data_IF_984607855827
#
_entry.id   IF_984607855827
#
_cell.length_a   1.000
_cell.length_b   1.000
_cell.length_c   1.000
_cell.angle_alpha   90.00
_cell.angle_beta   90.00
_cell.angle_gamma   90.00
#
_symmetry.space_group_name_H-M   'P 1'
#
loop_
_entity.id
_entity.type
_entity.pdbx_description
1 polymer ?
#
# COMPACT_ATOMS: atom_id res chain seq x y z
N UNK A 1 25.40 20.04 9.06
CA UNK A 1 25.65 19.56 7.72
C UNK A 1 24.51 18.59 7.71
N UNK A 2 23.25 18.51 7.06
CA UNK A 2 22.26 17.59 7.29
C UNK A 2 22.66 16.46 6.51
N UNK A 3 22.78 15.10 7.00
CA UNK A 3 23.27 13.45 6.24
C UNK A 3 22.13 13.73 4.96
N UNK A 4 22.97 13.19 3.79
CA UNK A 4 22.06 12.52 2.92
C UNK A 4 20.70 12.36 3.40
N UNK A 5 20.99 10.90 4.08
CA UNK A 5 19.00 10.48 4.29
C UNK A 5 18.11 11.27 5.07
N UNK A 6 18.62 12.25 6.01
CA UNK A 6 17.77 12.92 6.15
C UNK A 6 16.62 13.86 5.56
N UNK A 7 17.64 14.52 4.28
CA UNK A 7 17.17 15.46 2.98
C UNK A 7 16.19 14.25 2.61
N UNK A 8 16.58 13.35 2.09
CA UNK A 8 15.78 12.40 1.23
C UNK A 8 14.77 11.60 2.29
N UNK A 9 14.87 11.60 3.75
CA UNK A 9 13.28 11.14 4.00
C UNK A 9 12.23 12.37 4.43
N UNK A 10 12.92 13.74 4.73
CA UNK A 10 12.34 14.70 4.48
C UNK A 10 11.43 14.95 3.03
N UNK A 11 12.51 14.98 1.86
CA UNK A 11 11.77 15.02 0.84
C UNK A 11 10.67 13.94 0.31
N UNK A 12 10.70 12.69 0.73
CA UNK A 12 9.91 11.34 0.48
C UNK A 12 8.71 11.66 1.82
N UNK A 13 8.73 12.54 2.43
CA UNK A 13 7.67 12.90 3.85
C UNK A 13 6.70 13.98 2.84
N UNK A 14 7.29 15.01 2.36
CA UNK A 14 6.48 16.03 1.49
C UNK A 14 6.41 15.64 0.47
N UNK A 15 6.81 14.81 -0.33
CA UNK A 15 6.09 14.01 -1.45
C UNK A 15 5.25 13.26 -1.73
N UNK A 16 5.42 12.42 -0.26
CA UNK A 16 3.83 11.55 -0.18
C UNK A 16 2.88 12.19 0.40
N UNK A 17 2.76 13.12 0.89
CA UNK A 17 2.20 14.12 2.20
C UNK A 17 1.25 15.11 1.22
N UNK A 18 2.35 15.58 0.00
CA UNK A 18 1.80 16.54 -1.54
C UNK A 18 0.88 15.70 -2.14
N UNK A 19 0.74 14.10 -2.56
CA UNK A 19 0.03 13.66 -3.08
C UNK A 19 -0.92 13.14 -2.60
N UNK A 20 -0.52 12.03 -1.28
CA UNK A 20 -2.12 11.69 -0.71
C UNK A 20 -2.70 12.61 0.49
N UNK A 21 -2.51 13.79 0.42
CA UNK A 21 -3.31 14.60 1.44
C UNK A 21 -4.97 15.09 0.13
N UNK A 22 -4.27 15.42 -0.99
CA UNK A 22 -5.63 15.87 -1.96
C UNK A 22 -5.98 14.39 -2.50
N UNK A 23 -5.42 13.32 -2.92
CA UNK A 23 -6.62 12.67 -3.07
C UNK A 23 -7.27 12.04 -1.74
N UNK A 24 -6.85 12.18 -0.87
CA UNK A 24 -7.38 11.46 0.51
C UNK A 24 -8.76 11.97 0.67
N UNK A 25 -8.49 13.82 0.38
CA UNK A 25 -9.94 14.27 0.42
C UNK A 25 -11.18 14.01 -0.56
N UNK A 26 -10.38 13.84 -1.74
CA UNK A 26 -11.70 13.01 -3.10
C UNK A 26 -12.00 12.09 -2.80
N UNK A 27 -11.22 10.44 -2.22
CA UNK A 27 -11.70 9.04 -1.86
C UNK A 27 -12.73 9.84 -0.98
N UNK A 28 -12.44 10.39 0.17
CA UNK A 28 -13.46 11.01 1.32
C UNK A 28 -15.16 11.25 0.79
N UNK A 29 -14.70 12.87 0.11
CA UNK A 29 -15.92 13.07 -0.76
C UNK A 29 -16.97 12.07 -1.34
N UNK A 30 -15.89 10.61 -2.27
CA UNK A 30 -16.72 9.63 -2.61
C UNK A 30 -17.49 8.72 -1.78
N UNK A 31 -17.46 8.78 -0.33
CA UNK A 31 -17.63 8.14 0.76
C UNK A 31 -16.63 6.29 0.54
N UNK A 32 -15.84 6.81 0.19
CA UNK A 32 -14.78 5.66 0.47
C UNK A 32 -13.62 6.06 1.40
N UNK A 33 -14.30 6.06 2.64
CA UNK A 33 -13.34 6.80 3.93
C UNK A 33 -12.25 5.59 4.32
N UNK A 34 -12.99 3.96 3.86
CA UNK A 34 -11.73 2.93 4.38
C UNK A 34 -11.15 2.36 3.13
N UNK A 35 -11.00 3.25 2.23
CA UNK A 35 -9.98 2.87 1.12
C UNK A 35 -8.44 3.03 1.38
N UNK A 36 -8.03 3.70 1.87
CA UNK A 36 -7.04 4.26 1.98
C UNK A 36 -6.39 2.97 3.72
N UNK A 37 -7.64 2.28 3.78
CA UNK A 37 -7.01 1.11 4.71
C UNK A 37 -7.16 -0.01 4.00
N UNK A 38 -7.70 -0.35 3.04
CA UNK A 38 -7.89 -1.59 2.44
C UNK A 38 -6.81 -1.52 1.45
N UNK A 39 -6.02 -0.14 1.02
CA UNK A 39 -4.92 -0.17 0.13
C UNK A 39 -3.66 -0.63 1.06
N UNK A 40 -3.45 0.07 2.09
CA UNK A 40 -2.63 -0.18 3.32
C UNK A 40 -2.31 -2.19 2.97
N UNK A 41 -3.44 -2.58 3.70
CA UNK A 41 -3.68 -3.92 4.01
C UNK A 41 -2.96 -4.73 2.99
N UNK A 42 -3.70 -4.41 1.55
CA UNK A 42 -3.61 -4.97 0.41
C UNK A 42 -1.78 -4.88 0.16
N UNK A 43 -0.96 -3.69 0.55
CA UNK A 43 0.63 -3.46 0.25
C UNK A 43 1.01 -4.94 0.86
N UNK A 44 0.41 -5.51 2.13
CA UNK A 44 0.95 -6.37 3.15
C UNK A 44 0.74 -7.61 2.08
N UNK A 45 -0.31 -7.92 1.63
CA UNK A 45 -0.08 -9.21 0.70
C UNK A 45 0.61 -9.25 -0.37
N UNK A 46 0.78 -8.19 -1.18
CA UNK A 46 1.47 -7.99 -2.02
C UNK A 46 3.41 -7.85 -1.98
N UNK A 47 3.68 -7.74 -0.43
CA UNK A 47 4.93 -8.21 -0.12
C UNK A 47 5.02 -9.68 0.12
N UNK A 48 4.09 -10.14 0.72
CA UNK A 48 3.86 -11.53 0.74
C UNK A 48 3.90 -12.30 -0.51
N UNK A 49 3.25 -11.89 -1.50
CA UNK A 49 2.88 -12.75 -2.78
C UNK A 49 4.29 -12.75 -3.26
N UNK A 50 4.93 -11.10 -3.52
CA UNK A 50 6.26 -11.00 -4.31
C UNK A 50 7.57 -11.77 -3.44
N UNK A 51 7.28 -12.22 -1.79
CA UNK A 51 8.66 -12.93 -1.40
C UNK A 51 8.22 -14.59 -1.60
N UNK A 52 7.09 -15.04 -1.65
CA UNK A 52 6.94 -16.36 -1.96
C UNK A 52 7.50 -16.50 -3.49
N UNK A 53 6.88 -15.61 -4.53
CA UNK A 53 7.09 -16.14 -5.88
C UNK A 53 8.91 -15.14 -6.42
N UNK A 54 9.70 -14.42 -5.32
CA UNK A 54 10.75 -14.39 -5.55
C UNK A 54 10.93 -13.08 -6.65
N UNK A 55 9.59 -12.27 -6.32
CA UNK A 55 9.38 -10.85 -7.63
C UNK A 55 10.20 -9.60 -6.98
N UNK A 56 10.42 -9.08 -7.35
CA UNK A 56 10.43 -7.29 -6.96
C UNK A 56 9.32 -7.07 -6.36
N UNK A 57 9.72 -6.62 -5.00
CA UNK A 57 8.65 -6.34 -3.87
C UNK A 57 7.81 -4.93 -4.40
N UNK A 58 7.92 -4.01 -5.04
CA UNK A 58 7.46 -2.92 -5.43
C UNK A 58 6.72 -3.42 -6.28
N UNK A 59 7.06 -4.04 -7.37
CA UNK A 59 5.79 -4.65 -8.31
C UNK A 59 4.83 -5.61 -8.14
N UNK A 60 5.30 -6.43 -6.84
CA UNK A 60 4.16 -7.16 -6.93
C UNK A 60 3.20 -6.36 -5.83
N UNK A 61 3.82 -5.09 -4.95
CA UNK A 61 2.82 -4.46 -4.34
C UNK A 61 1.78 -3.63 -5.56
N UNK A 62 2.20 -3.53 -6.08
CA UNK A 62 1.72 -2.65 -7.11
C UNK A 62 0.61 -3.92 -7.71
N UNK A 63 0.56 -4.30 -8.23
CA UNK A 63 -0.01 -5.80 -8.76
C UNK A 63 -0.92 -6.46 -8.13
N UNK A 64 -0.72 -6.29 -6.66
CA UNK A 64 -2.16 -7.24 -5.72
C UNK A 64 -2.89 -5.89 -5.38
N UNK A 65 -2.02 -4.28 -5.52
CA UNK A 65 -3.06 -3.46 -5.11
C UNK A 65 -3.59 -3.09 -5.86
N UNK A 66 -3.42 -3.75 -7.32
CA UNK A 66 -4.41 -2.86 -8.79
C UNK A 66 -5.22 -4.30 -9.04
N UNK A 67 -4.62 -5.29 -8.24
CA UNK A 67 -5.89 -6.73 -8.51
C UNK A 67 -6.68 -6.18 -6.95
N UNK A 68 -6.77 -5.72 -6.12
CA UNK A 68 -7.64 -5.81 -5.18
C UNK A 68 -8.68 -4.22 -5.21
N UNK A 69 -8.27 -3.57 -6.30
CA UNK A 69 -9.01 -2.19 -6.83
C UNK A 69 -9.70 -2.62 -7.82
N UNK A 70 -9.45 -3.49 -9.23
CA UNK A 70 -10.08 -4.55 -9.54
C UNK A 70 -11.40 -4.95 -9.22
N UNK A 71 -10.69 -5.75 -8.10
CA UNK A 71 -11.62 -6.63 -7.76
C UNK A 71 -12.76 -5.96 -6.54
N UNK A 72 -12.64 -4.57 -6.02
CA UNK A 72 -13.55 -3.82 -5.48
C UNK A 72 -14.69 -2.90 -6.51
N UNK A 73 -14.01 -2.90 -7.65
CA UNK A 73 -14.62 -1.85 -8.44
C UNK A 73 -15.70 -2.81 -9.39
N UNK A 74 -15.32 -4.48 -9.33
CA UNK A 74 -16.19 -5.56 -10.19
C UNK A 74 -17.46 -5.72 -9.24
N UNK A 75 -16.81 -5.74 -7.81
CA UNK A 75 -17.81 -6.13 -7.07
C UNK A 75 -18.72 -4.94 -6.37
N UNK A 76 -18.90 -3.81 -6.36
CA UNK A 76 -19.45 -2.96 -6.14
C UNK A 76 -20.11 -2.10 -7.27
N UNK A 77 -20.39 -3.29 -8.48
CA UNK A 77 -21.63 -3.03 -9.38
C UNK A 77 -22.15 -3.90 -9.28
N UNK A 78 -22.34 -5.13 -8.19
CA UNK A 78 -23.25 -5.73 -7.85
C UNK A 78 -24.02 -5.33 -7.22
N UNK A 79 -24.21 -4.09 -6.24
CA UNK A 79 -24.86 -3.46 -5.64
C UNK A 79 -24.99 -4.28 -4.34
N UNK A 80 -24.86 -5.43 -4.14
CA UNK A 80 -25.37 -6.28 -3.14
C UNK A 80 -25.00 -5.77 -1.35
N UNK A 81 -23.86 -5.01 -1.38
CA UNK A 81 -23.72 -4.33 -0.12
C UNK A 81 -22.91 -3.10 -0.53
N UNK A 82 -23.11 -2.30 1.13
CA UNK A 82 -22.40 -1.10 0.74
C UNK A 82 -20.98 -1.03 0.50
N UNK A 83 -20.51 0.15 -0.29
CA UNK A 83 -19.29 0.29 -0.63
C UNK A 83 -18.38 0.17 0.90
N UNK A 84 -18.86 0.94 2.36
CA UNK A 84 -18.01 0.59 3.25
C UNK A 84 -18.01 -0.91 3.75
N UNK A 85 -18.71 -1.57 3.73
CA UNK A 85 -18.72 -2.95 3.76
C UNK A 85 -17.84 -3.41 2.90
N UNK A 86 -17.94 -3.37 1.63
CA UNK A 86 -17.33 -4.18 0.54
C UNK A 86 -15.49 -3.84 0.84
N UNK A 87 -14.90 -2.65 1.54
CA UNK A 87 -13.83 -1.82 1.50
C UNK A 87 -13.39 -2.47 3.14
N UNK A 88 -14.37 -2.77 3.85
CA UNK A 88 -13.88 -3.21 5.41
C UNK A 88 -14.02 -4.91 5.17
N UNK A 89 -14.59 -5.41 4.52
CA UNK A 89 -14.22 -6.78 4.40
C UNK A 89 -13.01 -6.99 3.35
N UNK A 90 -12.62 -6.30 2.23
CA UNK A 90 -11.74 -6.75 1.15
C UNK A 90 -9.99 -6.54 2.29
N UNK A 91 -10.51 -5.29 3.32
CA UNK A 91 -9.24 -4.61 4.33
C UNK A 91 -8.75 -6.12 5.02
N UNK A 92 -9.71 -6.48 6.30
CA UNK A 92 -9.63 -7.98 6.70
C UNK A 92 -9.03 -8.99 6.23
N UNK A 93 -10.02 -9.38 4.78
CA UNK A 93 -9.00 -10.51 3.77
C UNK A 93 -7.71 -10.29 3.15
N UNK A 94 -7.44 -9.50 2.87
CA UNK A 94 -6.37 -9.10 2.35
C UNK A 94 -5.19 -9.08 3.56
N UNK A 95 -5.44 -8.47 4.82
CA UNK A 95 -4.57 -8.59 5.89
C UNK A 95 -4.35 -10.17 6.24
N UNK A 96 -5.91 -10.90 6.58
CA UNK A 96 -5.68 -12.15 6.57
C UNK A 96 -5.35 -13.33 5.60
N UNK A 97 -5.03 -13.21 4.76
CA UNK A 97 -4.54 -13.98 3.58
C UNK A 97 -3.27 -13.72 3.93
N UNK A 98 -2.58 -12.32 3.81
CA UNK A 98 -1.02 -11.71 4.06
C UNK A 98 -0.28 -12.81 5.11
N UNK A 99 -0.92 -12.02 5.77
CA UNK A 99 -0.32 -12.97 7.41
C UNK A 99 -0.20 -14.49 7.13
N UNK A 100 -1.13 -15.40 6.61
CA UNK A 100 -1.43 -16.61 6.69
C UNK A 100 -0.14 -17.12 5.45
N UNK A 101 0.09 -15.84 4.48
CA UNK A 101 1.08 -16.34 3.77
C UNK A 101 2.39 -16.56 4.11
N UNK A 102 2.97 -15.23 5.25
CA UNK A 102 3.79 -14.97 5.63
C UNK A 102 4.56 -15.60 6.97
N UNK A 103 3.44 -16.42 7.71
CA UNK A 103 3.17 -17.58 8.35
C UNK A 103 3.55 -18.75 8.18
N UNK A 104 3.26 -19.10 7.26
CA UNK A 104 3.35 -20.55 6.27
C UNK A 104 4.63 -20.13 5.37
N UNK A 105 5.81 -19.42 5.96
CA UNK A 105 6.90 -19.17 4.82
C UNK A 105 8.15 -19.10 6.42
N UNK A 106 8.44 -20.15 6.74
CA UNK A 106 9.53 -20.55 8.35
C UNK A 106 10.96 -20.29 7.73
N UNK A 107 11.56 -19.97 6.58
CA UNK A 107 12.21 -19.30 6.10
C UNK A 107 12.46 -17.95 5.99
N UNK A 108 11.53 -17.06 6.10
CA UNK A 108 11.68 -15.72 6.32
C UNK A 108 11.13 -15.36 7.78
N UNK A 109 11.90 -14.25 8.13
CA UNK A 109 11.98 -13.72 9.53
C UNK A 109 11.52 -12.15 8.95
N UNK A 110 9.97 -11.71 9.25
CA UNK A 110 10.02 -10.17 8.61
C UNK A 110 9.18 -9.59 9.69
N UNK A 111 9.55 -8.74 10.09
CA UNK A 111 9.31 -7.84 11.08
C UNK A 111 7.98 -6.82 10.46
N UNK A 112 6.93 -7.47 11.09
CA UNK A 112 5.82 -6.45 10.78
C UNK A 112 5.14 -4.83 10.59
N UNK A 113 6.38 -4.87 12.25
CA UNK A 113 6.17 -3.58 12.33
C UNK A 113 6.75 -2.33 11.43
N UNK A 114 8.24 -2.99 10.74
CA UNK A 114 8.98 -2.07 9.96
C UNK A 114 7.57 -2.01 8.61
N UNK A 115 7.32 -3.14 8.72
CA UNK A 115 6.19 -3.52 6.96
C UNK A 115 5.07 -2.22 7.05
N UNK A 116 4.69 -2.67 8.45
CA UNK A 116 3.33 -1.82 8.36
C UNK A 116 3.31 -0.38 8.74
N UNK A 117 4.74 0.18 9.33
CA UNK A 117 4.59 1.46 9.35
C UNK A 117 6.13 2.12 9.03
N UNK A 118 6.51 1.34 7.98
CA UNK A 118 7.87 1.60 7.71
C UNK A 118 9.11 2.63 8.64
N UNK A 119 10.16 2.40 7.06
CA UNK A 119 11.40 3.22 7.82
C UNK A 119 11.46 4.43 6.83
N UNK A 120 10.91 5.58 6.89
CA UNK A 120 11.24 6.55 6.54
C UNK A 120 12.66 7.13 6.13
N UNK A 121 14.02 6.52 6.55
CA UNK A 121 15.17 6.66 6.90
C UNK A 121 15.78 6.04 5.85
N UNK A 122 15.56 4.98 5.75
CA UNK A 122 15.76 3.72 4.31
C UNK A 122 15.22 4.48 3.12
N UNK A 123 14.54 5.35 2.78
CA UNK A 123 14.75 5.66 1.18
C UNK A 123 15.50 5.83 0.62
N UNK A 124 15.55 5.39 -0.18
CA UNK A 124 16.33 5.80 -1.67
C UNK A 124 16.16 6.56 -2.66
N UNK A 125 17.09 7.12 -3.44
CA UNK A 125 17.42 7.78 -4.37
C UNK A 125 15.82 7.81 -5.50
N UNK A 126 15.79 6.25 -5.53
CA UNK A 126 14.96 5.45 -6.84
C UNK A 126 13.35 5.52 -6.18
N UNK A 127 13.08 5.29 -5.27
CA UNK A 127 12.16 5.55 -4.41
C UNK A 127 11.80 7.16 -4.50
N UNK A 128 12.17 8.27 -4.04
CA UNK A 128 12.22 9.03 -4.10
C UNK A 128 11.59 10.14 -5.46
N UNK A 129 11.93 8.88 -7.05
CA UNK A 129 11.78 9.47 -8.24
C UNK A 129 10.46 8.54 -8.30
N UNK A 130 10.09 7.81 -8.03
CA UNK A 130 8.66 6.91 -8.14
C UNK A 130 7.72 7.93 -7.92
N UNK A 131 7.85 8.12 -6.64
CA UNK A 131 7.15 9.19 -5.45
C UNK A 131 6.43 10.67 -6.34
N UNK A 132 7.67 11.33 -6.60
CA UNK A 132 7.12 12.42 -7.12
C UNK A 132 7.03 11.89 -9.09
N UNK A 133 7.50 11.19 -9.45
CA UNK A 133 7.06 10.77 -10.56
C UNK A 133 5.55 10.24 -10.92
N UNK A 134 5.34 9.39 -9.80
CA UNK A 134 3.68 8.97 -9.81
C UNK A 134 3.02 9.43 -9.06
N UNK A 135 3.74 10.39 -8.33
CA UNK A 135 2.77 11.75 -7.85
C UNK A 135 1.86 12.95 -8.66
N UNK A 136 3.32 13.35 -9.91
CA UNK A 136 2.74 14.04 -11.20
C UNK A 136 2.21 13.41 -11.60
N UNK A 137 1.70 12.14 -12.29
CA UNK A 137 1.04 11.36 -13.01
C UNK A 137 -0.34 11.43 -12.50
N UNK A 138 -0.85 11.59 -11.62
CA UNK A 138 -2.08 11.43 -11.05
C UNK A 138 -2.83 12.38 -10.71
#
# INVERSE_FOLDING_TARGET
MLDDFFVRALLAGVGVAAVAGPLGCFIVWRRMAYFGDTMAHSALLGVAVSLLLSLNLTAGVFAVAALVSVALILLQRRRALSSDALLGILSHSTLAIGLVMVAAMSWVRIDLMGLLFGDILAVSKIDLAVVYGGGALV
#
